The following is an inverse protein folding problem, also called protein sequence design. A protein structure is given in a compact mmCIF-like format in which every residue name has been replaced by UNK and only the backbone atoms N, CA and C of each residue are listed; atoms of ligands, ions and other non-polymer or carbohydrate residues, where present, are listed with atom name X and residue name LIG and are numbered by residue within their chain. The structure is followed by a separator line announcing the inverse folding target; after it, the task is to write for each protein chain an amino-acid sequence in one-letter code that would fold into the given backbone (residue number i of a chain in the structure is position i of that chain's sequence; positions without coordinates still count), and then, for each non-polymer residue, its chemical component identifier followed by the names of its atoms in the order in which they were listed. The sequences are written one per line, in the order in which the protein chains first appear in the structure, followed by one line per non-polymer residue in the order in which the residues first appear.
data_IF_506083102046
#
_entry.id   IF_506083102046
#
_cell.length_a   1.000
_cell.length_b   1.000
_cell.length_c   1.000
_cell.angle_alpha   90.00
_cell.angle_beta   90.00
_cell.angle_gamma   90.00
#
_symmetry.space_group_name_H-M   'P 1'
#
loop_
_entity.id
_entity.type
_entity.pdbx_description
1 polymer ?
#
# COMPACT_ATOMS: atom_id res chain seq x y z
N UNK A 1 4.10 -21.41 6.81
CA UNK A 1 3.47 -21.34 7.89
C UNK A 1 4.15 -20.88 9.32
N UNK A 2 4.53 -19.79 9.56
CA UNK A 2 4.59 -19.63 10.73
C UNK A 2 3.61 -19.30 11.50
N UNK A 3 3.24 -20.45 12.75
CA UNK A 3 2.17 -20.41 13.82
C UNK A 3 2.57 -18.97 14.36
N UNK A 4 2.22 -18.29 14.55
CA UNK A 4 2.24 -17.18 15.77
C UNK A 4 2.21 -18.00 17.12
N UNK A 5 3.36 -18.41 17.79
CA UNK A 5 3.11 -19.08 19.09
C UNK A 5 2.84 -17.59 19.91
N UNK A 6 1.01 -17.65 19.72
CA UNK A 6 0.66 -16.60 20.95
C UNK A 6 0.79 -17.27 22.20
N UNK A 7 1.85 -16.96 23.59
CA UNK A 7 1.49 -17.12 24.56
C UNK A 7 0.35 -16.63 24.69
N UNK A 8 -0.72 -17.92 25.53
CA UNK A 8 -1.79 -17.43 25.97
C UNK A 8 -1.90 -16.66 27.11
N UNK A 9 -1.67 -15.34 27.16
CA UNK A 9 -2.38 -14.32 27.58
C UNK A 9 -3.65 -14.52 28.37
N UNK A 10 -3.47 -15.37 29.68
CA UNK A 10 -4.74 -15.71 30.45
C UNK A 10 -6.14 -14.65 30.70
N UNK A 11 -6.73 -14.14 29.57
CA UNK A 11 -7.53 -12.59 29.74
C UNK A 11 -8.48 -13.43 30.86
N UNK A 12 -8.43 -12.94 32.21
CA UNK A 12 -9.70 -12.81 33.70
C UNK A 12 -10.40 -12.10 33.16
N UNK A 13 -10.65 -10.89 32.22
CA UNK A 13 -12.11 -10.31 32.28
C UNK A 13 -12.70 -9.74 31.16
N UNK A 14 -11.85 -10.52 29.74
CA UNK A 14 -12.14 -9.94 28.30
C UNK A 14 -11.18 -8.60 28.13
N UNK A 15 -10.41 -7.77 28.88
CA UNK A 15 -10.19 -6.31 28.56
C UNK A 15 -9.09 -6.07 29.57
N UNK A 16 -8.47 -5.44 28.73
CA UNK A 16 -6.68 -4.91 30.03
C UNK A 16 -7.18 -3.92 30.38
N UNK A 17 -6.82 -3.33 31.65
CA UNK A 17 -6.48 -1.99 32.20
C UNK A 17 -5.94 -0.88 31.73
N UNK A 18 -6.02 0.35 31.72
CA UNK A 18 -4.97 1.14 30.96
C UNK A 18 -3.74 0.91 31.28
N UNK A 19 -3.23 0.33 32.91
CA UNK A 19 -2.00 0.13 33.70
C UNK A 19 -1.31 -1.03 33.09
N UNK A 20 -2.17 -2.16 32.77
CA UNK A 20 -1.70 -3.66 31.75
C UNK A 20 -1.48 -3.22 30.34
N UNK A 21 -1.78 -2.20 29.96
CA UNK A 21 -1.57 -2.29 28.28
C UNK A 21 -0.52 -1.25 28.22
N UNK A 22 -0.47 -0.09 29.27
CA UNK A 22 0.80 0.83 29.34
C UNK A 22 2.04 -0.44 29.52
N UNK A 23 2.13 -1.50 30.48
CA UNK A 23 3.26 -2.36 30.80
C UNK A 23 3.54 -3.62 30.23
N UNK A 24 2.29 -3.76 29.03
CA UNK A 24 2.44 -4.67 27.79
C UNK A 24 3.83 -4.05 26.77
N UNK A 25 3.06 -2.71 26.75
CA UNK A 25 3.56 -1.72 25.55
C UNK A 25 4.97 -1.49 25.43
N UNK A 26 5.54 -1.56 27.15
CA UNK A 26 6.75 -1.05 27.30
C UNK A 26 7.48 -2.60 27.38
N UNK A 27 6.65 -3.19 27.52
CA UNK A 27 7.97 -4.77 27.68
C UNK A 27 7.97 -5.06 26.23
N UNK A 28 7.35 -5.22 25.64
CA UNK A 28 6.91 -5.50 23.93
C UNK A 28 8.64 -4.92 23.30
N UNK A 29 9.21 -5.93 22.53
CA UNK A 29 9.95 -5.41 22.25
C UNK A 29 9.85 -5.08 20.49
N UNK A 30 10.48 -4.11 19.58
CA UNK A 30 10.42 -4.30 18.48
C UNK A 30 10.08 -5.40 17.48
N UNK A 31 9.13 -5.59 16.85
CA UNK A 31 9.37 -6.65 16.06
C UNK A 31 10.07 -6.20 14.85
N UNK A 32 10.88 -6.53 14.53
CA UNK A 32 11.91 -5.80 13.00
C UNK A 32 10.99 -5.88 11.63
N UNK A 33 10.81 -7.33 12.18
CA UNK A 33 9.59 -7.92 10.85
C UNK A 33 8.59 -6.95 10.08
N UNK A 34 8.02 -5.89 11.20
CA UNK A 34 6.86 -5.09 11.51
C UNK A 34 7.44 -3.89 11.57
N UNK A 35 8.77 -3.56 11.38
CA UNK A 35 9.29 -2.08 11.74
C UNK A 35 9.51 -1.38 10.60
N UNK A 36 9.65 -2.53 9.35
CA UNK A 36 9.71 -1.52 7.86
C UNK A 36 11.03 -0.31 7.93
N UNK A 37 12.17 -0.92 9.13
CA UNK A 37 13.22 0.21 9.22
C UNK A 37 14.05 -0.27 8.28
N UNK A 38 14.32 -1.09 7.36
CA UNK A 38 15.04 -1.29 6.52
C UNK A 38 14.54 -0.45 5.05
N UNK A 39 13.24 0.21 4.63
CA UNK A 39 12.97 1.22 3.92
C UNK A 39 12.94 2.05 4.24
N UNK A 40 13.65 2.85 2.61
CA UNK A 40 13.65 4.11 2.68
C UNK A 40 12.84 4.53 2.36
N UNK A 41 12.69 6.44 2.07
CA UNK A 41 11.24 7.01 1.46
C UNK A 41 11.22 6.74 0.04
N UNK A 42 12.27 6.34 -1.01
CA UNK A 42 12.24 6.16 -1.91
C UNK A 42 11.28 4.98 -2.17
N UNK A 43 11.75 3.63 -1.41
CA UNK A 43 11.23 2.65 -1.59
C UNK A 43 9.84 2.70 -1.65
N UNK A 44 9.16 3.59 -0.51
CA UNK A 44 7.54 3.88 -0.52
C UNK A 44 6.77 4.52 -1.28
N UNK A 45 7.48 5.13 -2.43
CA UNK A 45 7.19 5.73 -3.37
C UNK A 45 6.85 4.73 -5.10
N UNK A 46 6.88 3.68 -4.65
CA UNK A 46 6.41 2.83 -5.96
C UNK A 46 5.83 2.87 -6.28
N UNK A 47 5.27 2.53 -7.64
CA UNK A 47 4.03 2.23 -8.35
C UNK A 47 3.38 4.18 -8.51
N UNK A 48 2.17 4.22 -8.50
CA UNK A 48 1.89 5.54 -8.85
C UNK A 48 1.82 6.10 -7.67
N UNK A 49 2.45 5.74 -5.97
CA UNK A 49 2.29 6.05 -4.89
C UNK A 49 2.84 7.77 -4.73
N UNK A 50 3.94 8.04 -5.68
CA UNK A 50 4.52 8.99 -6.10
C UNK A 50 3.56 10.76 -6.68
N UNK A 51 2.49 10.11 -7.20
CA UNK A 51 1.78 10.89 -7.77
C UNK A 51 1.14 12.14 -6.97
N UNK A 52 0.88 11.96 -5.94
CA UNK A 52 -0.04 13.05 -5.41
C UNK A 52 0.38 12.52 -3.85
N UNK A 53 1.08 13.73 -3.10
CA UNK A 53 1.13 13.81 -1.56
C UNK A 53 0.25 13.82 -0.69
N UNK A 54 -0.08 12.91 -0.01
CA UNK A 54 -1.39 12.44 0.67
C UNK A 54 -1.10 12.80 2.28
N UNK A 55 -1.31 13.16 3.46
CA UNK A 55 -1.24 13.42 4.76
C UNK A 55 -1.72 12.08 5.08
N UNK A 56 -1.17 10.88 5.97
CA UNK A 56 -0.85 10.06 7.10
C UNK A 56 -1.15 8.87 6.36
N UNK A 57 -0.77 8.16 4.67
CA UNK A 57 -0.72 7.48 4.24
C UNK A 57 0.05 6.01 4.66
N UNK A 58 -0.64 5.07 4.21
CA UNK A 58 0.58 4.01 4.50
C UNK A 58 1.55 3.91 3.47
N UNK A 59 2.56 2.84 3.98
CA UNK A 59 3.53 2.53 2.89
C UNK A 59 3.22 1.45 2.33
N UNK A 60 3.17 1.20 1.68
CA UNK A 60 3.15 0.07 0.47
C UNK A 60 3.20 -1.44 1.20
N UNK A 61 4.27 -1.32 1.76
CA UNK A 61 5.05 -2.47 2.12
C UNK A 61 4.57 -2.97 3.07
N UNK A 62 3.57 -2.34 3.93
CA UNK A 62 2.24 -2.56 4.88
C UNK A 62 1.72 -3.59 4.23
N UNK A 63 1.15 -2.65 3.41
CA UNK A 63 -0.50 -3.09 2.88
C UNK A 63 0.01 -4.75 2.24
N UNK A 64 1.37 -4.79 1.63
CA UNK A 64 1.49 -6.02 0.84
C UNK A 64 1.87 -6.94 1.85
N UNK A 65 2.50 -6.78 2.61
CA UNK A 65 3.16 -7.57 4.10
C UNK A 65 1.59 -8.14 4.43
N UNK A 66 0.58 -7.61 4.99
CA UNK A 66 -0.92 -7.79 5.08
C UNK A 66 -1.63 -8.59 4.10
N UNK A 67 -1.34 -8.28 2.86
CA UNK A 67 -1.92 -9.30 1.76
C UNK A 67 -1.37 -11.12 1.65
N UNK A 68 0.14 -10.21 1.67
CA UNK A 68 0.80 -11.53 1.28
C UNK A 68 0.42 -12.51 3.03
N UNK A 69 0.19 -11.91 3.65
CA UNK A 69 -0.22 -13.15 5.16
C UNK A 69 -1.56 -13.38 5.43
N UNK A 70 -2.72 -12.91 4.42
CA UNK A 70 -4.30 -12.79 4.83
C UNK A 70 -4.76 -13.22 3.90
N UNK A 71 -4.08 -12.86 2.72
CA UNK A 71 -4.78 -13.43 1.46
C UNK A 71 -4.23 -14.52 0.12
N UNK A 72 -3.21 -14.97 0.79
CA UNK A 72 -2.34 -15.57 -0.43
C UNK A 72 -3.15 -17.11 -0.26
N UNK A 73 -3.79 -17.62 0.52
CA UNK A 73 -4.79 -18.84 0.00
C UNK A 73 -6.06 -18.67 -0.44
N UNK A 74 -6.37 -17.29 -0.68
CA UNK A 74 -7.60 -17.18 -0.71
C UNK A 74 -7.94 -16.84 -2.21
N UNK A 75 -8.76 -17.86 -2.94
CA UNK A 75 -9.54 -18.02 -3.88
C UNK A 75 -10.27 -16.63 -4.50
N UNK A 76 -9.54 -16.02 -5.59
CA UNK A 76 -10.12 -14.57 -5.91
C UNK A 76 -10.78 -13.69 -4.78
N UNK A 77 -9.37 -13.08 -4.31
CA UNK A 77 -9.60 -12.38 -3.17
C UNK A 77 -10.30 -10.97 -3.66
N UNK A 78 -10.98 -10.03 -2.63
CA UNK A 78 -11.58 -8.66 -2.98
C UNK A 78 -11.70 -7.73 -1.84
N UNK A 79 -10.70 -6.98 -1.97
CA UNK A 79 -10.06 -6.17 -0.69
C UNK A 79 -11.30 -4.85 -0.61
N UNK A 80 -11.36 -4.50 0.49
CA UNK A 80 -12.47 -3.30 0.54
C UNK A 80 -11.80 -2.37 1.48
N UNK A 81 -11.27 -1.03 0.98
CA UNK A 81 -11.13 0.11 1.81
C UNK A 81 -11.87 1.02 1.83
N UNK A 82 -12.31 1.37 3.43
CA UNK A 82 -13.44 2.62 4.33
C UNK A 82 -12.90 3.71 4.22
N UNK A 83 -11.66 3.26 4.16
CA UNK A 83 -10.74 5.00 4.30
C UNK A 83 -9.65 5.19 3.45
N UNK A 84 -9.81 5.01 2.20
CA UNK A 84 -8.95 4.89 1.25
C UNK A 84 -7.84 5.59 0.77
N UNK A 85 -8.10 7.17 1.39
CA UNK A 85 -7.44 8.47 1.07
C UNK A 85 -6.50 8.32 0.11
N UNK A 86 -5.38 8.19 -0.16
CA UNK A 86 -4.50 8.23 -1.02
C UNK A 86 -4.02 6.97 -2.15
N UNK A 87 -5.18 5.88 -1.62
CA UNK A 87 -5.62 4.82 -2.18
C UNK A 87 -4.47 3.76 -2.36
N UNK A 88 -3.83 3.44 -1.59
CA UNK A 88 -2.44 3.11 -1.25
C UNK A 88 -2.56 1.32 -1.01
N UNK A 89 -3.92 0.86 -0.53
CA UNK A 89 -4.25 -0.13 -0.40
C UNK A 89 -5.00 -0.63 -1.67
N UNK A 90 -5.23 0.01 -2.62
CA UNK A 90 -5.85 -0.68 -3.65
C UNK A 90 -5.09 -0.54 -4.91
N UNK A 91 -4.18 0.42 -4.77
CA UNK A 91 -2.94 0.45 -5.83
C UNK A 91 -1.99 -1.03 -5.84
N UNK A 92 -2.14 -1.27 -4.60
CA UNK A 92 -1.41 -2.64 -3.91
C UNK A 92 -2.12 -3.84 -4.17
N UNK A 93 -3.46 -3.82 -3.94
CA UNK A 93 -4.81 -4.86 -4.34
C UNK A 93 -4.57 -5.20 -5.82
N UNK A 94 -5.22 -3.93 -6.62
CA UNK A 94 -4.98 -3.84 -8.38
C UNK A 94 -3.70 -4.71 -8.75
N UNK A 95 -2.48 -4.18 -8.46
CA UNK A 95 -1.25 -4.73 -8.74
C UNK A 95 -1.19 -6.07 -8.78
N UNK A 96 -1.86 -6.61 -7.65
CA UNK A 96 -2.04 -8.55 -7.80
C UNK A 96 -3.00 -8.92 -8.39
N UNK A 97 -3.77 -8.48 -8.78
CA UNK A 97 -5.01 -8.40 -9.82
C UNK A 97 -6.14 -9.01 -8.56
N UNK A 98 -6.10 -8.70 -7.60
CA UNK A 98 -7.76 -8.75 -7.03
C UNK A 98 -8.44 -7.67 -7.02
N UNK A 99 -9.66 -8.52 -6.48
CA UNK A 99 -11.05 -7.28 -6.57
C UNK A 99 -10.94 -6.76 -5.70
N UNK A 100 -11.34 -5.46 -6.03
CA UNK A 100 -11.61 -3.54 -4.81
C UNK A 100 -12.31 -3.28 -4.21
N UNK A 101 -13.21 -3.54 -3.79
CA UNK A 101 -13.77 -1.76 -3.74
C UNK A 101 -13.19 -0.97 -2.58
N UNK A 102 -13.88 0.04 -2.68
CA UNK A 102 -13.39 1.64 -1.78
C UNK A 102 -14.46 2.84 -1.48
N UNK A 103 -14.51 3.58 -0.39
CA UNK A 103 -14.67 4.52 -0.07
C UNK A 103 -13.71 5.30 0.67
N UNK A 104 -14.64 6.96 0.47
CA UNK A 104 -13.83 8.04 1.23
C UNK A 104 -14.68 8.92 1.42
N UNK A 105 -14.90 9.65 2.58
CA UNK A 105 -15.28 11.29 2.46
C UNK A 105 -15.07 12.35 1.93
N UNK A 106 -13.74 12.37 1.97
CA UNK A 106 -13.15 13.01 0.95
C UNK A 106 -13.47 12.90 -0.41
N UNK A 107 -13.98 13.95 -1.03
CA UNK A 107 -14.13 13.73 -2.32
C UNK A 107 -12.41 13.95 -3.28
N UNK A 108 -11.63 14.58 -2.89
CA UNK A 108 -10.19 14.67 -3.56
C UNK A 108 -9.97 13.01 -3.49
N UNK A 109 -9.84 12.09 -2.46
CA UNK A 109 -9.27 10.86 -2.08
C UNK A 109 -10.15 10.22 -3.12
N UNK A 110 -10.99 10.40 -3.71
CA UNK A 110 -12.02 9.95 -5.22
C UNK A 110 -11.43 9.90 -6.23
N UNK A 111 -11.00 11.48 -6.69
CA UNK A 111 -10.14 12.11 -7.73
C UNK A 111 -9.13 11.42 -7.62
N UNK A 112 -8.29 11.40 -6.70
CA UNK A 112 -6.82 10.49 -6.77
C UNK A 112 -7.16 9.28 -6.98
N UNK A 113 -7.93 8.64 -6.07
CA UNK A 113 -7.84 6.94 -6.86
C UNK A 113 -8.39 6.56 -8.36
N UNK A 114 -9.21 7.86 -8.85
CA UNK A 114 -9.37 7.32 -9.60
C UNK A 114 -7.92 7.72 -10.80
N UNK A 115 -7.11 8.59 -10.79
CA UNK A 115 -6.53 9.02 -11.47
C UNK A 115 -5.32 7.90 -11.34
N UNK A 116 -4.84 7.24 -10.18
CA UNK A 116 -4.00 6.41 -9.51
C UNK A 116 -3.97 4.56 -10.12
N UNK A 117 -5.53 4.93 -10.66
CA UNK A 117 -5.96 3.41 -11.03
C UNK A 117 -6.71 3.36 -11.85
N UNK A 118 -6.48 3.78 -12.69
CA UNK A 118 -7.09 4.16 -14.21
C UNK A 118 -6.30 3.55 -15.30
N UNK A 119 -6.26 2.63 -15.58
CA UNK A 119 -4.92 1.87 -16.10
C UNK A 119 -5.18 2.65 -17.24
N UNK A 120 -4.06 2.95 -18.21
CA UNK A 120 -3.61 4.11 -19.47
C UNK A 120 -4.20 2.95 -20.90
N UNK A 121 -4.84 2.91 -21.66
CA UNK A 121 -5.23 2.10 -22.98
C UNK A 121 -3.99 2.07 -23.97
N UNK A 122 -3.72 1.07 -23.59
CA UNK A 122 -2.65 0.62 -24.32
C UNK A 122 -2.43 1.02 -25.98
N UNK A 123 -3.73 1.00 -26.50
CA UNK A 123 -3.57 1.76 -28.08
C UNK A 123 -3.17 3.21 -28.35
N UNK A 124 -3.45 3.79 -26.90
CA UNK A 124 -3.11 4.75 -26.91
C UNK A 124 -1.69 5.06 -26.92
N UNK A 125 -0.74 4.75 -26.53
CA UNK A 125 0.45 4.71 -26.61
C UNK A 125 1.43 4.19 -27.81
N UNK A 126 1.01 3.36 -28.99
CA UNK A 126 1.78 3.25 -30.15
C UNK A 126 1.47 4.51 -30.70
N UNK A 127 1.04 5.48 -30.84
CA UNK A 127 0.98 6.89 -31.32
C UNK A 127 1.79 8.05 -30.90
N UNK A 128 1.95 7.66 -29.63
CA UNK A 128 2.93 8.86 -28.69
C UNK A 128 4.21 7.91 -28.96
N UNK A 129 4.35 6.76 -28.94
CA UNK A 129 5.54 6.50 -28.75
C UNK A 129 6.70 7.27 -29.80
N UNK A 130 6.43 7.05 -31.08
CA UNK A 130 6.58 7.69 -32.33
C UNK A 130 7.08 9.50 -31.95
N UNK A 131 6.32 9.87 -31.36
CA UNK A 131 6.32 11.45 -31.12
C UNK A 131 7.78 11.28 -29.68
N UNK A 132 7.47 10.68 -29.04
CA UNK A 132 8.57 10.79 -27.55
C UNK A 132 10.12 10.11 -28.30
N UNK A 133 9.90 9.07 -29.05
CA UNK A 133 11.02 8.41 -30.17
C UNK A 133 11.58 9.85 -30.64
N UNK A 134 10.97 10.48 -31.37
CA UNK A 134 11.53 11.43 -32.19
C UNK A 134 11.91 13.02 -31.49
N UNK A 135 11.24 13.21 -30.57
CA UNK A 135 11.54 14.54 -29.62
C UNK A 135 12.68 14.00 -28.68
N UNK A 136 13.32 12.65 -28.33
CA UNK A 136 14.05 12.34 -27.62
C UNK A 136 15.78 12.33 -28.47
N UNK A 137 15.49 12.76 -29.97
CA UNK A 137 16.77 12.33 -30.70
C UNK A 137 17.39 13.83 -31.35
N UNK A 138 16.48 14.80 -30.39
CA UNK A 138 16.82 16.07 -30.88
C UNK A 138 17.89 16.57 -29.87
N UNK A 139 18.07 16.11 -28.71
CA UNK A 139 19.31 16.25 -27.67
C UNK A 139 20.37 15.87 -28.35
N UNK A 140 21.13 16.56 -29.42
CA UNK A 140 22.59 16.02 -29.32
C UNK A 140 23.21 16.87 -28.14
N UNK A 141 24.73 15.83 -27.65
CA UNK A 141 25.30 15.60 -26.80
C UNK A 141 26.83 16.39 -27.89
N UNK A 142 26.34 17.44 -27.72
CA UNK A 142 27.84 18.36 -28.41
C UNK A 142 28.34 18.45 -27.22
N UNK A 143 30.02 18.37 -27.61
CA UNK A 143 30.96 18.46 -26.59
C UNK A 143 30.88 18.15 -24.84
#
# INVERSE_FOLDING_TARGET
MVKLQEKPISLKQGYYSPSEIIDIFKAKEIDKEWSFIEYKPSDTSKLTHCYHRYPAKFIPQLVERLMDEYLSDVYEPHVNDLFMGSGTTLACAIARGYQVSCTDINYISELIMRVKNTPINPDCLGTKNSTLLTMGIGYNYAA
#
